data_IF_119336306990
#
_entry.id   IF_119336306990
#
_cell.length_a   1.000
_cell.length_b   1.000
_cell.length_c   1.000
_cell.angle_alpha   90.00
_cell.angle_beta   90.00
_cell.angle_gamma   90.00
#
_symmetry.space_group_name_H-M   'P 1'
#
loop_
_entity.id
_entity.type
_entity.pdbx_description
1 polymer ?
#
# COMPACT_ATOMS: atom_id res chain seq x y z
N UNK A 1 -18.11 5.44 42.97
CA UNK A 1 -17.73 5.62 41.88
C UNK A 1 -18.09 4.10 41.32
N UNK A 2 -19.05 3.55 40.62
CA UNK A 2 -19.18 1.61 40.42
C UNK A 2 -20.33 1.71 39.67
N UNK A 3 -21.55 2.18 39.65
CA UNK A 3 -22.39 2.11 38.76
C UNK A 3 -23.07 2.32 37.37
N UNK A 4 -21.96 2.88 36.69
CA UNK A 4 -21.98 3.21 35.44
C UNK A 4 -21.91 1.95 34.37
N UNK A 5 -20.82 1.08 35.11
CA UNK A 5 -20.40 0.25 34.20
C UNK A 5 -21.38 -1.08 34.31
N UNK A 6 -22.17 -1.34 35.14
CA UNK A 6 -23.06 -2.12 35.65
C UNK A 6 -24.49 -2.05 34.55
N UNK A 7 -24.72 -0.35 35.04
CA UNK A 7 -25.67 0.14 33.84
C UNK A 7 -25.05 -0.24 31.98
N UNK A 8 -24.05 0.09 31.87
CA UNK A 8 -23.83 -0.16 30.72
C UNK A 8 -23.63 -1.46 29.82
N UNK A 9 -23.93 -2.77 30.58
CA UNK A 9 -23.77 -3.95 30.40
C UNK A 9 -25.44 -4.42 30.11
N UNK A 10 -25.66 -4.02 31.42
CA UNK A 10 -27.70 -4.18 31.54
C UNK A 10 -28.48 -3.69 30.07
N UNK A 11 -28.54 -2.58 29.74
CA UNK A 11 -28.98 -1.66 29.11
C UNK A 11 -29.22 -2.20 27.57
N UNK A 12 -27.97 -3.21 27.04
CA UNK A 12 -28.43 -4.14 25.80
C UNK A 12 -28.83 -5.55 25.86
N UNK A 13 -28.41 -5.92 27.74
CA UNK A 13 -28.59 -7.02 27.60
C UNK A 13 -30.41 -7.89 27.84
N UNK A 14 -31.30 -6.72 28.05
CA UNK A 14 -32.60 -6.80 28.67
C UNK A 14 -33.04 -6.10 26.76
N UNK A 15 -32.74 -6.06 26.03
CA UNK A 15 -33.60 -5.41 24.65
C UNK A 15 -33.03 -6.55 23.92
N UNK A 16 -32.63 -7.70 23.76
CA UNK A 16 -32.03 -8.76 22.44
C UNK A 16 -33.49 -10.04 23.06
N UNK A 17 -33.69 -9.91 24.55
CA UNK A 17 -34.67 -11.10 24.81
C UNK A 17 -36.19 -10.54 24.27
N UNK A 18 -36.79 -9.16 23.86
CA UNK A 18 -38.37 -9.21 23.81
C UNK A 18 -38.59 -9.21 22.37
N UNK A 19 -37.54 -9.42 21.33
CA UNK A 19 -38.65 -9.36 19.53
C UNK A 19 -37.43 -9.20 18.67
N UNK A 20 -37.22 -10.41 17.69
CA UNK A 20 -36.78 -10.72 17.16
C UNK A 20 -36.06 -9.55 16.05
N UNK A 21 -36.98 -8.51 16.12
CA UNK A 21 -37.43 -6.95 15.15
C UNK A 21 -36.60 -6.41 15.77
N UNK A 22 -36.17 -5.85 16.92
CA UNK A 22 -35.35 -5.67 17.82
C UNK A 22 -34.37 -5.38 17.58
N UNK A 23 -33.60 -6.82 17.51
CA UNK A 23 -32.03 -6.89 17.32
C UNK A 23 -31.66 -6.70 15.65
N UNK A 24 -32.66 -7.02 14.91
CA UNK A 24 -32.69 -6.40 13.23
C UNK A 24 -32.33 -5.75 13.65
N UNK A 25 -33.37 -4.57 13.65
CA UNK A 25 -33.23 -2.87 13.58
C UNK A 25 -31.82 -2.13 14.45
N UNK A 26 -31.58 -2.78 15.63
CA UNK A 26 -30.75 -2.74 16.36
C UNK A 26 -29.11 -2.66 15.75
N UNK A 27 -29.06 -4.32 14.78
CA UNK A 27 -28.06 -4.22 14.36
C UNK A 27 -28.01 -3.54 12.60
N UNK A 28 -29.14 -3.02 12.01
CA UNK A 28 -28.97 -2.22 10.89
C UNK A 28 -28.52 -0.54 11.30
N UNK A 29 -29.02 -0.31 12.57
CA UNK A 29 -28.51 0.78 13.30
C UNK A 29 -27.39 0.91 13.74
N UNK A 30 -26.82 -0.21 13.94
CA UNK A 30 -25.06 -0.03 14.83
C UNK A 30 -24.68 -0.36 13.24
N UNK A 31 -24.61 -0.75 12.27
CA UNK A 31 -23.55 -1.06 10.97
C UNK A 31 -23.44 0.30 10.50
N UNK A 32 -24.86 0.98 10.69
CA UNK A 32 -25.09 2.43 9.90
C UNK A 32 -24.33 3.26 10.44
N UNK A 33 -23.66 3.50 11.90
CA UNK A 33 -23.07 4.39 12.58
C UNK A 33 -21.66 4.03 12.89
N UNK A 34 -21.11 2.47 12.81
CA UNK A 34 -19.78 2.00 12.29
C UNK A 34 -19.75 2.69 10.79
N UNK A 35 -20.14 2.57 9.92
CA UNK A 35 -19.81 2.82 8.71
C UNK A 35 -19.66 4.45 8.60
N UNK A 36 -20.64 5.06 8.70
CA UNK A 36 -20.25 6.54 9.08
C UNK A 36 -19.54 6.99 9.67
N UNK A 37 -18.85 6.57 10.57
CA UNK A 37 -18.07 6.84 11.70
C UNK A 37 -16.52 6.12 11.26
N UNK A 38 -16.28 5.34 10.19
CA UNK A 38 -15.43 4.80 10.02
C UNK A 38 -14.92 5.63 8.44
N UNK A 39 -16.23 6.05 7.75
CA UNK A 39 -15.99 7.18 6.73
C UNK A 39 -15.49 8.10 7.26
N UNK A 40 -16.06 8.88 8.17
CA UNK A 40 -15.91 10.38 8.97
C UNK A 40 -14.03 10.02 9.19
N UNK A 41 -13.85 8.95 9.92
CA UNK A 41 -12.16 8.72 10.29
C UNK A 41 -11.44 8.67 8.93
N UNK A 42 -11.72 8.11 7.90
CA UNK A 42 -10.94 8.22 7.25
C UNK A 42 -10.34 9.31 6.10
N UNK A 43 -11.61 9.62 6.13
CA UNK A 43 -12.02 10.68 5.53
C UNK A 43 -10.90 11.92 6.66
N UNK A 44 -10.88 12.30 7.64
CA UNK A 44 -10.17 13.19 8.31
C UNK A 44 -8.70 13.02 8.51
N UNK A 45 -8.36 11.60 8.33
CA UNK A 45 -6.59 11.13 8.27
C UNK A 45 -6.82 11.74 6.37
N UNK A 46 -7.22 11.09 5.74
CA UNK A 46 -6.99 11.57 4.47
C UNK A 46 -6.53 13.64 4.29
N UNK A 47 -7.43 13.93 5.10
CA UNK A 47 -7.66 15.48 5.19
C UNK A 47 -6.29 15.97 5.99
N UNK A 48 -6.26 15.50 7.43
CA UNK A 48 -4.82 15.52 7.84
C UNK A 48 -3.46 15.47 7.09
N UNK A 49 -3.50 14.35 6.23
CA UNK A 49 -2.41 13.98 5.43
C UNK A 49 -2.30 14.97 4.78
N UNK A 50 -3.45 15.38 4.07
CA UNK A 50 -3.01 16.28 2.44
C UNK A 50 -3.00 17.45 3.10
N UNK A 51 -3.15 18.03 4.67
CA UNK A 51 -2.71 19.69 5.43
C UNK A 51 -1.24 19.28 5.55
N UNK A 52 -0.54 18.40 5.91
CA UNK A 52 0.70 17.95 6.39
C UNK A 52 1.37 17.74 4.44
N UNK A 53 1.14 17.35 3.26
CA UNK A 53 2.26 17.39 2.46
C UNK A 53 1.99 18.89 1.97
N UNK A 54 0.88 19.22 1.93
CA UNK A 54 0.76 20.62 1.22
C UNK A 54 1.73 21.69 1.96
N UNK A 55 1.44 21.36 3.63
CA UNK A 55 2.91 22.03 4.17
C UNK A 55 3.83 21.75 4.02
N UNK A 56 4.35 20.68 3.93
CA UNK A 56 5.89 20.25 2.83
C UNK A 56 6.09 21.06 1.97
N UNK A 57 5.44 21.15 0.95
CA UNK A 57 5.78 21.39 -0.39
C UNK A 57 5.78 23.16 -0.21
N UNK A 58 5.04 23.66 0.49
CA UNK A 58 4.83 25.24 0.68
C UNK A 58 6.32 25.25 1.41
N UNK A 59 6.79 24.54 2.42
CA UNK A 59 8.22 24.77 3.46
C UNK A 59 9.06 24.38 2.37
N UNK A 60 9.01 23.49 1.52
CA UNK A 60 10.43 23.16 0.44
C UNK A 60 10.48 24.12 -0.47
N UNK A 61 9.35 24.83 -0.81
CA UNK A 61 9.31 26.07 -2.20
C UNK A 61 9.03 27.27 -1.84
N UNK A 62 9.22 27.44 -0.25
CA UNK A 62 8.87 28.97 0.06
C UNK A 62 10.21 29.80 -0.46
N UNK A 63 10.61 29.57 -0.98
CA UNK A 63 12.24 30.59 -2.06
C UNK A 63 11.48 30.94 -3.39
N UNK A 64 10.61 30.15 -4.03
CA UNK A 64 10.16 30.57 -5.54
C UNK A 64 8.31 30.68 -5.36
N UNK A 65 7.53 29.94 -5.07
CA UNK A 65 6.17 29.69 -5.27
C UNK A 65 5.01 30.32 -4.52
N UNK A 66 5.49 31.49 -3.51
CA UNK A 66 4.71 31.97 -2.59
C UNK A 66 3.44 32.48 -3.33
N UNK A 67 3.39 33.01 -4.25
CA UNK A 67 2.87 33.86 -5.25
C UNK A 67 1.82 33.01 -6.21
N UNK A 68 1.46 31.97 -6.16
CA UNK A 68 0.96 31.10 -7.36
C UNK A 68 -0.65 30.18 -6.65
N UNK A 69 -0.16 30.02 -5.17
CA UNK A 69 -1.21 28.96 -5.07
C UNK A 69 -2.91 28.91 -4.60
N UNK A 70 -3.15 30.77 -5.22
CA UNK A 70 -4.83 30.69 -5.12
C UNK A 70 -5.36 30.70 -6.46
N UNK A 71 -4.97 30.06 -7.64
CA UNK A 71 -5.57 29.71 -8.69
C UNK A 71 -5.46 27.97 -9.61
N UNK A 72 -4.70 27.54 -9.17
CA UNK A 72 -4.89 26.20 -9.69
C UNK A 72 -5.44 24.99 -9.28
N UNK A 73 -6.81 24.98 -8.71
CA UNK A 73 -7.91 23.99 -7.91
C UNK A 73 -8.53 23.03 -9.40
N UNK A 74 -7.82 23.26 -10.77
CA UNK A 74 -8.77 22.57 -12.02
C UNK A 74 -7.40 22.29 -12.85
N UNK A 75 -7.17 21.06 -13.13
CA UNK A 75 -6.24 20.55 -13.95
C UNK A 75 -5.43 19.41 -13.14
N UNK A 76 -5.40 18.43 -12.67
CA UNK A 76 -4.72 17.11 -12.53
C UNK A 76 -5.32 16.64 -12.73
N UNK A 77 -6.70 15.76 -13.91
CA UNK A 77 -7.01 15.09 -13.88
C UNK A 77 -6.46 14.51 -15.27
N UNK A 78 -5.71 13.43 -15.25
CA UNK A 78 -5.58 12.41 -16.56
C UNK A 78 -4.06 11.87 -16.43
N UNK A 79 -3.95 11.24 -15.40
CA UNK A 79 -3.06 9.83 -15.16
C UNK A 79 -2.73 8.53 -14.42
N UNK A 80 -4.07 8.38 -13.74
CA UNK A 80 -4.13 7.47 -12.58
C UNK A 80 -4.35 6.04 -12.99
N UNK A 81 -5.08 5.98 -14.25
CA UNK A 81 -6.04 4.57 -14.64
C UNK A 81 -5.31 3.55 -14.46
N UNK A 82 -3.42 3.54 -14.40
CA UNK A 82 -2.69 2.34 -14.28
C UNK A 82 -2.24 1.82 -12.97
N UNK A 83 -2.12 2.57 -11.92
CA UNK A 83 -1.37 2.74 -10.47
C UNK A 83 -2.55 2.06 -9.50
N UNK A 84 -3.98 2.48 -9.68
CA UNK A 84 -4.99 2.58 -9.31
C UNK A 84 -5.72 1.02 -9.46
N UNK A 85 -5.07 0.12 -10.65
CA UNK A 85 -5.63 -1.23 -11.00
C UNK A 85 -4.55 -2.12 -10.51
N UNK A 86 -3.03 -1.50 -10.06
CA UNK A 86 -2.33 -2.18 -9.28
C UNK A 86 -2.26 -2.31 -7.98
N UNK A 87 -2.64 -1.25 -7.42
CA UNK A 87 -3.03 -1.33 -5.84
C UNK A 87 -4.28 -2.26 -5.62
N UNK A 88 -5.48 -1.85 -6.05
CA UNK A 88 -6.66 -2.87 -6.31
C UNK A 88 -6.34 -4.28 -6.17
N UNK A 89 -5.26 -4.56 -7.34
CA UNK A 89 -4.89 -6.14 -7.24
C UNK A 89 -4.27 -6.88 -6.00
N UNK A 90 -3.02 -5.80 -5.74
CA UNK A 90 -2.54 -6.20 -4.39
C UNK A 90 -3.25 -5.83 -3.33
N UNK A 91 -4.27 -4.80 -3.22
CA UNK A 91 -5.64 -5.40 -1.91
C UNK A 91 -6.65 -6.46 -2.28
N UNK A 92 -7.31 -7.20 -3.11
CA UNK A 92 -7.39 -8.29 -3.48
C UNK A 92 -7.35 -9.40 -3.21
N UNK A 93 -5.42 -9.34 -3.05
CA UNK A 93 -4.80 -10.66 -2.43
C UNK A 93 -4.68 -10.54 -1.22
N UNK A 94 -5.08 -9.35 -0.33
CA UNK A 94 -5.15 -8.92 1.11
C UNK A 94 -6.26 -9.90 1.60
N UNK A 95 -7.45 -9.23 0.96
CA UNK A 95 -9.16 -9.50 1.39
C UNK A 95 -8.83 -11.06 0.82
N UNK A 96 -8.50 -11.67 -0.07
CA UNK A 96 -8.33 -13.20 -0.50
C UNK A 96 -8.41 -14.09 0.94
N UNK A 97 -7.45 -13.88 2.04
CA UNK A 97 -7.38 -14.36 2.81
C UNK A 97 -8.53 -14.94 3.95
N UNK A 98 -9.00 -13.41 4.06
CA UNK A 98 -10.10 -13.44 5.74
C UNK A 98 -11.43 -14.00 4.49
N UNK A 99 -11.31 -13.75 3.52
CA UNK A 99 -12.57 -14.23 2.65
C UNK A 99 -12.81 -15.83 2.66
N UNK A 100 -11.42 -16.34 2.56
CA UNK A 100 -11.25 -17.83 2.60
C UNK A 100 -11.06 -18.63 4.01
N UNK A 101 -10.41 -18.10 4.79
CA UNK A 101 -11.02 -18.30 6.53
C UNK A 101 -12.17 -18.10 6.76
N UNK A 102 -13.00 -16.96 6.93
CA UNK A 102 -14.72 -16.89 7.07
C UNK A 102 -15.52 -17.98 6.06
N UNK A 103 -15.02 -18.51 4.81
CA UNK A 103 -15.82 -19.70 4.30
C UNK A 103 -15.49 -21.20 5.01
N UNK A 104 -13.95 -21.43 5.67
CA UNK A 104 -13.49 -23.10 6.31
C UNK A 104 -13.95 -22.85 7.28
N UNK A 105 -13.60 -21.56 8.20
CA UNK A 105 -14.07 -21.97 9.90
C UNK A 105 -15.41 -21.27 10.35
N UNK A 106 -16.40 -20.18 9.42
CA UNK A 106 -16.99 -19.36 9.92
C UNK A 106 -16.58 -18.23 11.01
N UNK A 107 -17.49 -18.26 11.74
CA UNK A 107 -17.23 -16.71 12.93
C UNK A 107 -15.42 -16.82 13.85
N UNK A 108 -15.43 -18.10 14.00
CA UNK A 108 -13.72 -18.41 14.53
C UNK A 108 -12.79 -18.23 13.55
N UNK A 109 -13.02 -18.31 12.14
CA UNK A 109 -12.07 -18.35 10.71
C UNK A 109 -12.22 -16.48 10.67
N UNK A 110 -12.62 -15.79 10.86
CA UNK A 110 -12.88 -14.14 10.51
C UNK A 110 -12.41 -13.83 11.65
N UNK A 111 -12.07 -13.99 12.86
CA UNK A 111 -10.83 -13.95 13.65
C UNK A 111 -9.38 -14.22 13.37
N UNK A 112 -9.32 -15.37 12.91
CA UNK A 112 -8.24 -16.13 12.67
C UNK A 112 -7.68 -15.33 11.20
N UNK A 113 -8.62 -14.82 10.25
CA UNK A 113 -7.95 -14.06 9.26
C UNK A 113 -8.04 -12.59 9.20
N UNK A 114 -8.30 -12.48 10.00
CA UNK A 114 -8.08 -10.87 10.30
C UNK A 114 -6.68 -10.82 11.24
N UNK A 115 -6.56 -11.43 11.86
CA UNK A 115 -5.05 -11.50 12.76
C UNK A 115 -3.90 -12.05 11.44
N UNK A 116 -4.71 -13.03 10.85
CA UNK A 116 -3.27 -13.02 9.82
C UNK A 116 -3.24 -11.81 8.69
N UNK A 117 -4.36 -11.36 8.40
CA UNK A 117 -4.39 -10.26 7.72
C UNK A 117 -3.62 -9.02 8.49
N UNK A 118 -3.72 -8.72 9.65
CA UNK A 118 -2.96 -7.74 10.13
C UNK A 118 -1.24 -8.33 10.43
N UNK A 119 -0.88 -9.61 10.59
CA UNK A 119 0.38 -10.02 10.61
C UNK A 119 0.78 -9.68 9.15
N UNK A 120 -0.06 -10.20 7.89
CA UNK A 120 0.46 -9.82 6.76
C UNK A 120 1.22 -8.36 6.10
N UNK A 121 0.48 -7.44 6.74
CA UNK A 121 0.32 -5.72 6.58
C UNK A 121 2.09 -5.34 7.54
N UNK A 122 2.53 -6.16 8.02
CA UNK A 122 3.80 -6.25 8.61
C UNK A 122 4.67 -6.82 7.94
N UNK A 123 4.59 -7.93 8.01
CA UNK A 123 5.54 -9.01 7.45
C UNK A 123 5.73 -8.61 5.57
N UNK A 124 4.88 -8.36 5.19
CA UNK A 124 5.23 -7.85 3.36
C UNK A 124 6.08 -6.88 3.21
N UNK A 125 6.17 -5.88 4.02
CA UNK A 125 6.79 -4.92 3.83
C UNK A 125 8.16 -5.19 4.68
N UNK A 126 8.24 -5.59 5.82
CA UNK A 126 9.23 -6.28 6.11
C UNK A 126 10.56 -7.02 5.31
N UNK A 127 9.31 -8.03 4.86
CA UNK A 127 9.95 -8.72 3.94
C UNK A 127 10.39 -8.38 2.14
N UNK A 128 10.11 -6.96 1.89
CA UNK A 128 10.39 -6.75 0.73
C UNK A 128 11.34 -5.28 0.90
N UNK A 129 11.43 -4.70 1.99
CA UNK A 129 12.73 -4.32 2.45
C UNK A 129 14.17 -5.32 2.52
N UNK A 130 13.87 -6.37 2.87
CA UNK A 130 15.18 -7.19 3.32
C UNK A 130 15.29 -7.94 1.68
N UNK A 131 14.55 -8.09 1.00
CA UNK A 131 14.64 -8.84 -0.83
C UNK A 131 15.17 -7.69 -1.32
N UNK A 132 15.26 -6.42 -1.36
CA UNK A 132 15.79 -5.27 -1.71
C UNK A 132 17.33 -4.96 -1.16
N UNK A 133 17.19 -5.05 -0.12
CA UNK A 133 18.42 -5.30 0.59
C UNK A 133 18.94 -6.45 0.38
N UNK A 134 19.06 -7.40 0.12
CA UNK A 134 19.30 -8.48 -0.58
C UNK A 134 19.95 -8.47 -1.75
N UNK A 135 19.29 -8.52 -2.61
CA UNK A 135 19.33 -7.53 -4.00
C UNK A 135 20.90 -6.80 -4.29
N UNK A 136 20.57 -5.63 -3.70
CA UNK A 136 21.59 -4.57 -3.65
C UNK A 136 22.77 -4.88 -3.01
N UNK A 137 22.56 -5.92 -1.71
CA UNK A 137 24.20 -6.68 -1.32
C UNK A 137 24.57 -7.70 -2.50
N UNK A 138 23.75 -8.28 -3.36
CA UNK A 138 24.17 -9.39 -3.97
C UNK A 138 25.14 -8.36 -5.62
N UNK A 139 24.05 -7.21 -5.70
CA UNK A 139 24.73 -6.16 -7.01
C UNK A 139 26.05 -5.46 -6.31
N UNK A 140 26.40 -5.61 -5.06
CA UNK A 140 27.71 -4.49 -5.23
C UNK A 140 28.34 -5.72 -5.16
N UNK A 141 28.43 -7.10 -4.43
CA UNK A 141 29.09 -8.23 -4.71
C UNK A 141 29.86 -8.62 -6.03
N UNK A 142 28.43 -8.41 -6.40
CA UNK A 142 28.64 -8.98 -8.36
C UNK A 142 29.81 -8.09 -8.76
N UNK A 143 29.28 -6.50 -8.83
CA UNK A 143 30.34 -5.33 -8.84
C UNK A 143 32.11 -5.78 -8.32
N UNK A 144 32.29 -5.88 -7.49
CA UNK A 144 33.18 -6.21 -6.46
C UNK A 144 34.10 -7.35 -6.67
N UNK A 145 33.50 -8.47 -7.61
CA UNK A 145 34.27 -9.66 -8.06
C UNK A 145 35.43 -9.15 -8.98
N UNK A 146 36.74 -9.35 -8.84
CA UNK A 146 37.99 -8.90 -9.80
C UNK A 146 38.02 -9.60 -11.03
N UNK A 147 37.70 -11.29 -10.92
CA UNK A 147 37.68 -11.96 -12.38
C UNK A 147 36.42 -11.34 -13.24
N UNK A 148 35.43 -10.33 -12.94
CA UNK A 148 34.26 -10.37 -13.53
C UNK A 148 34.97 -9.05 -14.52
N UNK A 149 35.71 -8.00 -14.30
CA UNK A 149 36.01 -6.99 -14.68
C UNK A 149 37.26 -7.71 -15.78
N UNK A 150 37.66 -8.35 -15.84
CA UNK A 150 38.43 -8.75 -17.20
C UNK A 150 37.17 -9.08 -18.32
N UNK A 151 35.89 -9.42 -18.29
CA UNK A 151 34.85 -10.08 -18.89
C UNK A 151 34.21 -9.04 -19.79
N UNK A 152 34.70 -7.95 -19.66
CA UNK A 152 34.32 -6.74 -20.20
C UNK A 152 35.53 -6.74 -21.68
N UNK A 153 35.74 -7.99 -21.92
CA UNK A 153 36.41 -7.97 -23.41
C UNK A 153 35.11 -6.87 -24.24
N UNK A 154 34.99 -5.83 -24.95
CA UNK A 154 34.67 -5.07 -25.69
C UNK A 154 34.14 -6.00 -26.50
N UNK A 155 33.10 -6.27 -26.82
CA UNK A 155 32.06 -6.85 -28.20
C UNK A 155 32.50 -6.14 -29.57
N UNK A 156 33.81 -5.88 -29.71
CA UNK A 156 34.20 -5.32 -30.89
C UNK A 156 33.75 -6.14 -31.76
N UNK A 157 33.23 -5.60 -32.68
CA UNK A 157 32.89 -5.94 -34.17
C UNK A 157 33.84 -5.44 -35.26
N UNK A 158 34.17 -6.71 -35.57
CA UNK A 158 35.51 -6.14 -36.63
C UNK A 158 34.87 -5.77 -37.91
N UNK A 159 35.43 -4.61 -38.44
CA UNK A 159 34.68 -3.57 -39.25
C UNK A 159 35.08 -4.56 -40.87
N UNK A 160 33.99 -4.64 -41.87
CA UNK A 160 33.65 -6.55 -43.12
C UNK A 160 34.06 -5.40 -43.89
N UNK A 161 35.30 -6.80 -44.19
CA UNK A 161 36.57 -5.93 -45.61
C UNK A 161 35.56 -5.80 -46.62
N UNK A 162 35.84 -4.54 -47.12
CA UNK A 162 35.52 -3.89 -48.46
C UNK A 162 36.09 -4.53 -49.59
N UNK A 163 37.54 -4.93 -49.27
CA UNK A 163 38.18 -5.60 -50.69
C UNK A 163 39.03 -7.06 -49.95
N UNK A 164 39.24 -7.78 -51.04
CA UNK A 164 40.04 -8.78 -50.84
C UNK A 164 41.62 -8.81 -50.65
N UNK A 165 41.66 -7.52 -50.93
CA UNK A 165 43.59 -7.22 -51.73
C UNK A 165 43.73 -6.53 -50.50
N UNK A 166 43.27 -6.07 -49.44
CA UNK A 166 43.68 -5.04 -48.53
C UNK A 166 43.72 -5.62 -46.90
N UNK A 167 44.83 -5.37 -46.42
CA UNK A 167 44.95 -6.13 -44.92
C UNK A 167 44.09 -5.17 -43.97
N UNK A 168 43.16 -5.45 -42.86
CA UNK A 168 42.60 -4.96 -41.72
C UNK A 168 43.82 -4.00 -40.85
N UNK A 169 43.77 -2.61 -41.19
CA UNK A 169 44.72 -1.95 -40.13
C UNK A 169 43.46 -1.19 -39.24
N UNK A 170 44.54 -1.54 -37.85
CA UNK A 170 44.09 -1.27 -36.84
C UNK A 170 43.89 0.37 -36.77
N UNK A 171 43.52 0.68 -35.99
CA UNK A 171 43.15 1.96 -35.37
C UNK A 171 44.21 2.32 -34.45
#
# INVERSE_FOLDING_TARGET
MGHSIRYFLSVPANNIMQSPTGLIMGMAEGTNSLLSNTLYAISDAASQFSKVARKGIVAFTYDHIASRMEKQQATVASDSKGVINEVLEGLTGLLQSPIRGAERHGLPGVLSGVALGITGLVAKPAASILEVTGKTAQSIRNRSKPNQLRSYRFRVRLPRPLCNELPLRSY
#
